data_IF_236540356688
#
_entry.id   IF_236540356688
#
_cell.length_a   1.000
_cell.length_b   1.000
_cell.length_c   1.000
_cell.angle_alpha   90.00
_cell.angle_beta   90.00
_cell.angle_gamma   90.00
#
_symmetry.space_group_name_H-M   'P 1'
#
loop_
_entity.id
_entity.type
_entity.pdbx_description
1 polymer ?
#
# COMPACT_ATOMS: atom_id res chain seq x y z
N UNK A 1 -8.94 -10.68 16.26
CA UNK A 1 -8.54 -9.89 15.04
C UNK A 1 -8.49 -10.86 13.60
N UNK A 2 -9.24 -10.47 12.77
CA UNK A 2 -9.91 -10.63 11.52
C UNK A 2 -8.52 -11.37 10.46
N UNK A 3 -8.39 -12.47 10.29
CA UNK A 3 -7.00 -12.79 9.39
C UNK A 3 -7.04 -12.25 8.41
N UNK A 4 -8.34 -11.90 7.67
CA UNK A 4 -8.07 -11.42 6.52
C UNK A 4 -7.21 -9.83 6.37
N UNK A 5 -7.37 -9.11 8.13
CA UNK A 5 -6.89 -7.71 7.93
C UNK A 5 -4.99 -8.27 8.51
N UNK A 6 -4.78 -9.12 8.55
CA UNK A 6 -3.63 -9.68 8.94
C UNK A 6 -3.13 -9.66 7.55
N UNK A 7 -3.85 -10.67 6.74
CA UNK A 7 -2.90 -10.64 5.23
C UNK A 7 -2.71 -9.26 4.65
N UNK A 8 -3.70 -8.51 4.66
CA UNK A 8 -4.01 -7.15 3.70
C UNK A 8 -2.44 -6.39 4.30
N UNK A 9 -2.54 -6.46 5.77
CA UNK A 9 -1.28 -5.48 6.50
C UNK A 9 -0.24 -6.27 6.00
N UNK A 10 -0.09 -7.33 6.44
CA UNK A 10 1.52 -7.60 5.59
C UNK A 10 1.24 -7.57 4.02
N UNK A 11 0.88 -7.54 3.04
CA UNK A 11 1.15 -7.15 1.76
C UNK A 11 1.42 -6.19 1.82
N UNK A 12 0.61 -4.86 2.28
CA UNK A 12 0.76 -3.33 2.19
C UNK A 12 2.53 -3.23 2.30
N UNK A 13 2.89 -4.28 3.63
CA UNK A 13 4.01 -4.19 3.97
C UNK A 13 5.61 -4.42 3.04
N UNK A 14 4.51 -5.59 2.15
CA UNK A 14 5.98 -5.67 1.19
C UNK A 14 5.90 -5.09 -0.18
N UNK A 15 4.21 -4.16 -0.39
CA UNK A 15 4.10 -3.04 -1.37
C UNK A 15 5.56 -1.68 -0.52
N UNK A 16 5.34 -1.12 0.56
CA UNK A 16 6.24 -0.22 1.00
C UNK A 16 7.16 -0.61 1.35
N UNK A 17 8.30 -1.62 1.08
CA UNK A 17 9.61 -2.22 1.07
C UNK A 17 9.80 -2.21 -0.22
N UNK A 18 8.91 -2.73 -0.90
CA UNK A 18 9.41 -2.37 -2.68
C UNK A 18 9.55 -1.07 -2.96
N UNK A 19 8.91 -0.14 -2.28
CA UNK A 19 8.77 1.46 -3.05
C UNK A 19 10.00 2.14 -2.31
N UNK A 20 10.35 1.81 -1.02
CA UNK A 20 11.86 2.21 -0.70
C UNK A 20 12.83 1.77 -0.75
N UNK A 21 12.97 0.52 -1.56
CA UNK A 21 13.91 -0.10 -2.17
C UNK A 21 14.14 0.33 -3.48
N UNK A 22 13.12 1.07 -3.83
CA UNK A 22 13.09 2.07 -5.46
C UNK A 22 13.61 3.24 -5.62
N UNK A 23 13.67 3.57 -4.04
CA UNK A 23 14.06 5.15 -3.90
C UNK A 23 12.35 6.03 -3.78
N UNK A 24 11.53 5.06 -3.93
CA UNK A 24 10.05 5.88 -4.59
C UNK A 24 9.23 6.62 -3.31
N UNK A 25 8.69 7.75 -3.62
CA UNK A 25 7.71 8.24 -2.72
C UNK A 25 6.39 7.65 -2.91
N UNK A 26 5.33 7.27 -1.84
CA UNK A 26 4.10 7.59 -2.26
C UNK A 26 3.33 7.85 -3.30
N UNK A 27 3.71 9.32 -3.99
CA UNK A 27 3.57 9.80 -4.96
C UNK A 27 3.47 9.52 -6.12
N UNK A 28 5.06 9.17 -6.34
CA UNK A 28 5.84 8.69 -7.45
C UNK A 28 4.88 7.10 -7.86
N UNK A 29 4.74 6.50 -7.07
CA UNK A 29 4.10 5.04 -7.38
C UNK A 29 2.72 5.12 -7.36
N UNK A 30 1.99 5.85 -6.93
CA UNK A 30 0.42 6.27 -7.30
C UNK A 30 0.44 6.93 -8.64
N UNK A 31 0.91 7.74 -8.88
CA UNK A 31 1.05 8.25 -10.40
C UNK A 31 1.37 7.21 -11.37
N UNK A 32 2.73 6.32 -11.17
CA UNK A 32 2.99 5.21 -12.03
C UNK A 32 1.59 4.40 -12.12
N UNK A 33 0.82 3.75 -10.95
CA UNK A 33 -0.39 2.91 -10.74
C UNK A 33 -1.54 3.59 -11.23
N UNK A 34 -1.86 5.03 -11.82
CA UNK A 34 -2.77 5.23 -12.27
C UNK A 34 -3.95 5.72 -11.17
N UNK A 35 -3.31 6.01 -9.98
CA UNK A 35 -4.50 5.80 -8.80
C UNK A 35 -3.66 7.21 -7.64
N UNK A 36 -4.86 7.47 -7.30
CA UNK A 36 -4.19 8.91 -5.46
C UNK A 36 -3.46 8.36 -4.88
N UNK A 37 -2.43 8.55 -4.30
CA UNK A 37 -1.62 8.86 -3.29
C UNK A 37 -1.99 8.37 -2.21
N UNK A 38 -3.78 8.78 -1.52
CA UNK A 38 -4.36 8.64 -0.70
C UNK A 38 -4.50 7.08 -0.67
N UNK A 39 -5.25 6.39 -1.52
CA UNK A 39 -5.38 4.75 -1.98
C UNK A 39 -4.20 4.34 -2.24
N UNK A 40 -3.34 4.81 -2.74
CA UNK A 40 -1.82 3.97 -2.62
C UNK A 40 -1.33 3.77 -1.27
N UNK A 41 -1.47 5.13 -0.23
CA UNK A 41 -1.13 4.92 0.99
C UNK A 41 -1.88 4.12 2.43
N UNK A 42 -3.12 3.60 1.81
CA UNK A 42 -4.21 2.70 2.47
C UNK A 42 -3.78 1.58 1.92
N UNK A 43 -3.46 1.32 0.65
CA UNK A 43 -2.99 -0.09 0.41
C UNK A 43 -1.49 -0.49 1.18
N UNK A 44 -0.62 0.50 1.56
CA UNK A 44 0.81 -0.17 2.24
C UNK A 44 0.15 -0.15 3.66
N UNK A 45 -0.40 0.47 4.72
CA UNK A 45 -1.87 0.48 5.39
C UNK A 45 -2.27 -0.87 5.82
N UNK A 46 -2.66 -1.77 4.67
CA UNK A 46 -3.74 -2.87 4.63
C UNK A 46 -4.78 -2.04 5.15
N UNK A 47 -5.45 -1.11 5.18
CA UNK A 47 -6.95 -0.44 4.98
C UNK A 47 -7.79 -0.38 3.98
N UNK A 48 -7.17 -0.67 2.66
CA UNK A 48 -7.87 -0.51 1.50
C UNK A 48 -9.22 -1.40 1.42
N UNK A 49 -9.22 -2.69 2.44
CA UNK A 49 -10.33 -3.09 2.13
C UNK A 49 -11.74 -2.64 2.94
N UNK A 50 -11.72 -1.78 3.74
CA UNK A 50 -12.74 -1.02 4.53
C UNK A 50 -14.04 -0.49 3.17
N UNK A 51 -14.43 -1.16 2.02
CA UNK A 51 -15.30 -1.34 1.88
C UNK A 51 -16.18 -2.30 1.19
#
# INVERSE_FOLDING_TARGET
>A
MDPQSEILREIGGLFRQARLAAAMTQEQVADLAGISRPRYRDIEKGAAAAR
#
